data_IF_132342670658
#
_entry.id   IF_132342670658
#
_cell.length_a   1.000
_cell.length_b   1.000
_cell.length_c   1.000
_cell.angle_alpha   90.00
_cell.angle_beta   90.00
_cell.angle_gamma   90.00
#
_symmetry.space_group_name_H-M   'P 1'
#
loop_
_entity.id
_entity.type
_entity.pdbx_description
1 polymer ?
#
# COMPACT_ATOMS: atom_id res chain seq x y z
N UNK A 1 15.13 12.60 -17.71
CA UNK A 1 15.55 10.77 -17.02
C UNK A 1 15.03 10.05 -17.45
N UNK A 2 15.41 8.78 -18.93
CA UNK A 2 14.60 8.20 -19.45
C UNK A 2 14.32 6.84 -17.87
N UNK A 3 12.92 6.59 -17.76
CA UNK A 3 12.33 5.61 -16.70
C UNK A 3 12.34 4.24 -17.67
N UNK A 4 12.60 2.83 -17.75
CA UNK A 4 12.51 1.93 -18.12
C UNK A 4 10.54 1.88 -17.69
N UNK A 5 10.15 1.04 -18.05
CA UNK A 5 8.81 0.72 -18.45
C UNK A 5 9.40 -0.48 -17.26
N UNK A 6 8.22 -0.23 -16.09
CA UNK A 6 8.31 -1.05 -15.16
C UNK A 6 7.00 -1.32 -14.43
N UNK A 7 6.80 -2.44 -14.31
CA UNK A 7 5.38 -2.42 -13.07
C UNK A 7 5.67 -2.64 -11.62
N UNK A 8 5.57 -1.49 -10.96
CA UNK A 8 5.49 -2.54 -9.61
C UNK A 8 4.33 -2.86 -8.67
N UNK A 9 4.38 -4.15 -8.15
CA UNK A 9 3.27 -4.58 -7.34
C UNK A 9 3.31 -4.31 -5.82
N UNK A 10 2.58 -3.50 -5.05
CA UNK A 10 2.57 -3.28 -3.77
C UNK A 10 1.54 -3.69 -2.78
N UNK A 11 2.06 -4.17 -1.88
CA UNK A 11 0.89 -5.20 -0.78
C UNK A 11 0.55 -4.54 0.41
N UNK A 12 -0.47 -3.81 0.53
CA UNK A 12 -0.38 -3.25 2.37
C UNK A 12 -1.00 -4.64 3.03
N UNK A 13 -0.08 -5.27 3.47
CA UNK A 13 -0.72 -6.25 5.10
C UNK A 13 -1.21 -5.41 6.22
N UNK A 14 -2.72 -5.60 5.78
CA UNK A 14 -3.37 -5.14 7.68
C UNK A 14 -4.56 -5.92 7.27
N UNK A 15 -5.89 -5.88 7.75
CA UNK A 15 -6.89 -6.02 8.03
C UNK A 15 -8.23 -4.72 7.13
N UNK A 16 -8.88 -5.42 6.91
CA UNK A 16 -10.08 -4.70 6.16
C UNK A 16 -10.34 -3.57 6.80
N UNK A 17 -10.58 -3.99 8.66
CA UNK A 17 -11.10 -2.95 9.36
C UNK A 17 -10.34 -1.49 9.53
N UNK A 18 -8.79 -2.13 9.17
CA UNK A 18 -8.11 -1.11 9.69
C UNK A 18 -8.15 0.15 9.04
N UNK A 19 -8.64 0.19 7.88
CA UNK A 19 -9.50 1.48 6.73
C UNK A 19 -10.62 2.11 7.64
N UNK A 20 -10.93 1.75 8.34
CA UNK A 20 -12.22 2.52 8.88
C UNK A 20 -11.88 2.95 10.40
N UNK A 21 -11.00 3.00 11.41
CA UNK A 21 -10.37 3.07 12.51
C UNK A 21 -10.55 4.66 12.35
N UNK A 22 -10.16 5.33 11.51
CA UNK A 22 -9.73 7.18 11.52
C UNK A 22 -11.22 7.67 10.96
N UNK A 23 -11.86 6.94 10.14
CA UNK A 23 -13.08 7.33 9.64
C UNK A 23 -14.02 7.27 10.84
N UNK A 24 -14.35 6.57 11.46
CA UNK A 24 -15.67 6.40 12.67
C UNK A 24 -15.23 6.37 13.78
N UNK A 25 -15.92 7.24 14.72
CA UNK A 25 -15.24 6.68 16.36
C UNK A 25 -16.04 5.89 17.26
N UNK A 26 -16.99 5.27 16.24
CA UNK A 26 -17.36 3.99 17.11
C UNK A 26 -16.76 2.55 16.09
N UNK A 27 -15.19 2.78 15.86
CA UNK A 27 -14.76 1.51 15.41
C UNK A 27 -14.79 0.56 16.39
N UNK A 28 -14.98 -0.46 16.71
CA UNK A 28 -14.90 -1.58 17.75
C UNK A 28 -13.40 -2.02 17.98
N UNK A 29 -12.42 -1.37 17.19
CA UNK A 29 -11.29 -1.84 16.85
C UNK A 29 -10.83 -0.59 17.30
N UNK A 30 -9.56 -0.52 18.00
CA UNK A 30 -8.50 0.84 18.29
C UNK A 30 -6.81 0.61 17.67
N UNK A 31 -6.24 1.69 17.50
CA UNK A 31 -5.10 1.52 17.28
C UNK A 31 -4.11 0.52 17.73
N UNK A 32 -3.48 0.04 16.84
CA UNK A 32 -2.53 -0.98 18.06
C UNK A 32 -3.00 -2.33 18.09
N UNK A 33 -4.09 -2.48 18.11
CA UNK A 33 -4.78 -3.62 18.52
C UNK A 33 -4.37 -4.99 18.01
N UNK A 34 -4.85 -6.22 18.87
CA UNK A 34 -4.13 -7.10 17.84
C UNK A 34 -4.67 -7.31 16.49
N UNK A 35 -4.27 -8.00 15.30
CA UNK A 35 -4.78 -8.46 13.86
C UNK A 35 -5.48 -9.50 13.85
N UNK A 36 -6.44 -9.64 13.22
CA UNK A 36 -7.45 -11.08 12.85
C UNK A 36 -6.25 -12.15 12.66
N UNK A 37 -6.09 -13.42 12.57
CA UNK A 37 -5.24 -14.28 12.18
C UNK A 37 -5.24 -14.14 10.89
N UNK A 38 -6.77 -14.21 10.31
CA UNK A 38 -7.55 -13.99 8.48
C UNK A 38 -6.21 -13.10 7.75
N UNK A 39 -5.64 -12.13 8.88
CA UNK A 39 -4.62 -11.24 7.65
C UNK A 39 -3.38 -12.29 7.27
N UNK A 40 -2.88 -13.22 8.01
CA UNK A 40 -1.74 -14.34 7.97
C UNK A 40 -2.35 -14.91 6.25
N UNK A 41 -3.72 -15.91 6.55
CA UNK A 41 -3.88 -16.77 5.49
C UNK A 41 -4.01 -15.91 4.36
N UNK A 42 -4.67 -15.04 4.32
CA UNK A 42 -4.81 -13.71 3.24
C UNK A 42 -3.44 -12.95 2.71
N UNK A 43 -2.48 -13.06 3.36
CA UNK A 43 -1.14 -13.16 3.00
C UNK A 43 -0.27 -14.40 2.07
N UNK A 44 -0.48 -15.33 3.16
CA UNK A 44 0.00 -16.81 2.15
C UNK A 44 -0.94 -16.60 0.61
N UNK A 45 -2.10 -16.40 0.50
CA UNK A 45 -2.85 -16.70 -0.50
C UNK A 45 -2.39 -15.36 -1.63
N UNK A 46 -2.32 -14.53 -1.16
CA UNK A 46 -1.32 -13.75 -2.08
C UNK A 46 0.29 -13.98 -2.31
N UNK A 47 1.10 -14.78 -1.46
CA UNK A 47 2.20 -14.86 -2.04
C UNK A 47 2.12 -16.08 -2.76
N UNK A 48 1.48 -17.11 -2.61
CA UNK A 48 1.06 -17.95 -3.25
C UNK A 48 0.59 -17.99 -4.73
N UNK A 49 -0.38 -16.35 -5.13
CA UNK A 49 -0.57 -16.02 -6.28
C UNK A 49 0.56 -15.89 -6.97
N UNK A 50 1.43 -14.73 -6.34
CA UNK A 50 2.75 -14.13 -6.71
C UNK A 50 3.46 -15.11 -7.71
N UNK A 51 4.12 -16.31 -6.45
CA UNK A 51 4.79 -17.33 -6.53
C UNK A 51 4.28 -18.09 -7.73
N UNK A 52 3.12 -18.15 -8.23
CA UNK A 52 2.37 -19.27 -9.49
C UNK A 52 2.36 -18.29 -10.50
N UNK A 53 2.37 -16.82 -10.53
CA UNK A 53 2.55 -15.72 -11.69
C UNK A 53 4.00 -15.43 -12.32
N UNK A 54 5.28 -15.69 -11.35
CA UNK A 54 6.26 -15.22 -10.94
C UNK A 54 6.42 -13.93 -11.10
N UNK A 55 6.04 -13.50 -10.13
CA UNK A 55 5.92 -12.11 -9.90
C UNK A 55 6.27 -11.64 -8.77
N UNK A 56 7.40 -10.56 -8.43
CA UNK A 56 7.96 -9.81 -7.03
C UNK A 56 7.02 -8.62 -6.53
N UNK A 57 6.64 -8.30 -5.24
CA UNK A 57 6.41 -7.06 -5.30
C UNK A 57 7.12 -7.09 -3.75
N UNK A 58 6.92 -5.41 -3.10
CA UNK A 58 7.10 -4.68 -1.81
C UNK A 58 5.71 -4.94 -1.04
N UNK A 59 6.08 -5.78 0.03
CA UNK A 59 4.66 -5.85 1.08
C UNK A 59 4.88 -4.83 2.15
N UNK A 60 4.10 -3.51 2.44
CA UNK A 60 4.24 -2.28 3.28
C UNK A 60 3.51 -3.67 4.75
N UNK A 61 4.33 -3.69 5.60
CA UNK A 61 3.54 -4.65 6.79
C UNK A 61 3.15 -3.44 7.89
N UNK A 62 2.12 -3.45 8.25
CA UNK A 62 1.56 -3.01 9.47
C UNK A 62 2.29 -3.90 10.87
N UNK A 63 2.91 -2.84 11.23
CA UNK A 63 3.91 -4.01 12.38
C UNK A 63 3.12 -4.12 13.02
N UNK A 64 1.91 -3.89 13.92
CA UNK A 64 1.71 -4.83 14.45
C UNK A 64 1.07 -6.22 14.10
N UNK A 65 1.19 -6.28 12.59
CA UNK A 65 0.76 -8.04 12.30
C UNK A 65 2.59 -8.35 12.48
N UNK A 66 3.45 -7.61 12.01
CA UNK A 66 4.76 -8.36 12.75
C UNK A 66 4.98 -8.26 14.03
N UNK A 67 4.56 -7.70 14.91
CA UNK A 67 4.26 -8.66 16.44
C UNK A 67 3.95 -9.31 16.76
N UNK A 68 2.55 -9.49 16.00
CA UNK A 68 1.72 -10.52 16.37
C UNK A 68 2.10 -12.16 15.89
N UNK A 69 2.42 -11.78 14.70
CA UNK A 69 2.74 -12.86 13.53
C UNK A 69 3.63 -12.37 12.37
N UNK A 70 4.92 -12.75 13.27
CA UNK A 70 6.32 -12.31 13.13
C UNK A 70 6.67 -14.03 12.09
N UNK A 71 6.17 -14.73 12.06
CA UNK A 71 6.68 -15.88 10.93
C UNK A 71 5.98 -15.30 9.56
N UNK A 72 4.77 -14.52 9.33
CA UNK A 72 4.79 -13.82 7.80
C UNK A 72 5.76 -12.88 7.17
N UNK A 73 6.34 -12.31 8.11
CA UNK A 73 7.36 -11.69 7.74
C UNK A 73 8.24 -12.23 7.33
N UNK A 74 9.10 -13.44 7.62
CA UNK A 74 9.99 -14.57 7.18
C UNK A 74 9.62 -14.70 5.94
N UNK A 75 8.02 -15.42 5.94
CA UNK A 75 7.90 -16.23 4.65
C UNK A 75 7.48 -15.36 3.56
N UNK A 76 7.61 -13.86 3.67
CA UNK A 76 7.60 -12.52 2.55
C UNK A 76 9.01 -12.41 2.11
N UNK A 77 10.15 -12.65 2.63
CA UNK A 77 11.36 -12.60 2.72
C UNK A 77 11.56 -13.53 2.11
N UNK A 78 11.57 -14.70 2.30
CA UNK A 78 12.24 -16.40 2.26
C UNK A 78 11.54 -16.53 0.48
N UNK A 79 10.83 -16.13 0.12
CA UNK A 79 9.87 -16.13 -1.01
C UNK A 79 10.42 -15.38 -1.72
N UNK A 80 11.65 -14.32 -1.83
CA UNK A 80 11.93 -13.28 -2.33
C UNK A 80 11.35 -11.91 -2.70
N UNK A 81 10.18 -11.42 -1.80
CA UNK A 81 9.71 -9.96 -1.60
C UNK A 81 10.26 -9.04 -0.90
N UNK A 82 9.82 -7.64 -0.86
CA UNK A 82 10.40 -6.97 -0.23
C UNK A 82 9.63 -6.63 0.63
N UNK A 83 10.21 -6.56 2.17
CA UNK A 83 9.31 -5.63 2.92
C UNK A 83 9.46 -4.27 3.51
N UNK A 84 8.29 -3.60 3.54
CA UNK A 84 8.55 -2.29 3.58
C UNK A 84 7.91 -2.51 4.68
N UNK A 85 7.44 -1.12 5.13
CA UNK A 85 6.87 -0.40 6.66
C UNK A 85 5.34 -0.06 6.26
N UNK A 86 4.23 -0.34 6.95
CA UNK A 86 2.92 0.27 7.10
C UNK A 86 3.35 1.71 8.26
N UNK A 87 3.83 1.74 9.36
CA UNK A 87 3.95 2.11 10.58
C UNK A 87 3.29 0.90 11.49
N UNK A 88 3.03 1.15 12.89
CA UNK A 88 2.29 0.53 13.94
C UNK A 88 0.99 0.76 14.28
N UNK A 89 0.90 1.88 14.25
CA UNK A 89 -0.84 2.44 15.11
C UNK A 89 -1.67 2.17 14.18
N UNK A 90 -1.34 2.54 13.00
CA UNK A 90 -2.15 2.77 11.63
C UNK A 90 -3.15 4.04 11.67
N UNK A 91 -2.29 5.50 12.21
CA UNK A 91 -2.99 6.71 12.36
C UNK A 91 -2.48 7.42 11.25
N UNK A 92 -3.71 8.23 10.89
CA UNK A 92 -3.70 9.33 10.09
C UNK A 92 -2.36 10.11 10.38
N UNK A 93 -1.40 10.71 9.33
CA UNK A 93 -0.32 11.19 9.81
C UNK A 93 -0.26 12.57 10.08
N UNK A 94 -1.68 13.17 9.05
CA UNK A 94 -1.73 14.85 9.51
C UNK A 94 -2.20 15.03 10.86
N UNK A 95 -2.75 13.96 11.50
CA UNK A 95 -3.70 14.06 13.03
C UNK A 95 -2.35 13.52 13.95
N UNK A 96 -1.26 12.79 13.35
CA UNK A 96 0.41 12.52 14.95
C UNK A 96 0.83 14.43 14.63
N UNK A 97 1.79 14.46 15.65
CA UNK A 97 2.79 15.60 15.78
C UNK A 97 4.01 14.58 14.91
N UNK A 98 4.79 15.47 14.69
CA UNK A 98 6.32 14.66 14.06
C UNK A 98 7.16 13.97 15.36
N UNK A 99 6.70 13.98 16.22
CA UNK A 99 8.15 13.62 17.59
C UNK A 99 6.85 11.90 17.43
N UNK A 100 5.61 12.14 17.47
CA UNK A 100 4.57 10.90 17.97
C UNK A 100 4.77 9.99 16.37
N UNK A 101 5.14 10.49 15.23
CA UNK A 101 5.00 9.67 13.73
C UNK A 101 6.48 9.33 13.72
N UNK A 102 7.80 9.84 14.81
CA UNK A 102 9.26 9.09 14.47
C UNK A 102 8.80 7.94 15.23
N UNK A 103 8.09 8.46 16.62
CA UNK A 103 8.51 6.91 17.71
C UNK A 103 7.23 5.83 17.18
N UNK A 104 6.42 6.09 16.16
CA UNK A 104 5.47 5.00 15.29
C UNK A 104 6.58 4.19 14.88
N UNK A 105 7.27 5.02 14.01
CA UNK A 105 8.30 4.24 12.97
C UNK A 105 9.58 3.74 13.79
N UNK A 106 9.93 4.03 14.94
CA UNK A 106 10.45 3.29 15.59
C UNK A 106 10.00 2.15 16.04
N UNK A 107 9.20 2.14 16.91
CA UNK A 107 7.86 0.92 16.76
C UNK A 107 7.90 -0.35 16.03
N UNK A 108 7.79 0.68 14.76
CA UNK A 108 7.41 -0.21 13.31
C UNK A 108 9.03 -1.40 13.06
N UNK A 109 9.73 -0.44 12.96
CA UNK A 109 11.21 -0.77 12.90
C UNK A 109 11.68 -2.10 14.11
N UNK A 110 11.47 -1.72 14.78
CA UNK A 110 12.20 -2.48 15.87
C UNK A 110 11.40 -4.20 15.88
N UNK A 111 10.06 -3.96 15.53
CA UNK A 111 9.22 -5.19 15.58
C UNK A 111 9.55 -6.21 14.13
N UNK A 112 9.58 -5.40 12.48
CA UNK A 112 10.12 -5.42 11.82
C UNK A 112 11.86 -6.48 11.61
N UNK A 113 12.67 -5.84 12.71
CA UNK A 113 13.74 -6.44 12.81
C UNK A 113 13.57 -7.51 13.75
N UNK A 114 13.07 -7.44 14.74
CA UNK A 114 12.57 -8.98 15.49
C UNK A 114 12.00 -10.11 14.38
N UNK A 115 10.96 -9.59 13.51
CA UNK A 115 10.10 -10.50 12.26
C UNK A 115 11.55 -10.90 11.84
N UNK A 116 12.48 -10.40 11.45
CA UNK A 116 13.90 -10.82 10.55
C UNK A 116 14.13 -10.30 9.54
N UNK A 117 13.50 -8.93 9.56
CA UNK A 117 13.81 -8.02 8.46
C UNK A 117 14.95 -6.92 8.46
N UNK A 118 16.43 -7.31 8.59
CA UNK A 118 17.57 -6.59 8.91
C UNK A 118 17.69 -4.95 8.19
N UNK A 119 16.55 -4.74 7.23
CA UNK A 119 17.02 -3.26 6.83
C UNK A 119 15.22 -3.20 5.60
N UNK A 120 14.65 -2.15 6.28
CA UNK A 120 13.23 -1.30 5.77
C UNK A 120 13.71 -0.14 5.14
N UNK A 121 13.37 -0.07 3.78
CA UNK A 121 14.01 0.39 2.72
C UNK A 121 13.12 1.52 2.57
N UNK A 122 11.70 1.32 3.23
CA UNK A 122 10.47 1.59 2.04
C UNK A 122 9.61 2.43 3.40
N UNK A 123 8.53 3.39 3.26
CA UNK A 123 7.40 3.26 3.98
C UNK A 123 6.05 3.44 2.90
N UNK A 124 5.05 3.41 3.77
CA UNK A 124 3.89 3.99 3.32
C UNK A 124 2.84 4.48 4.32
N UNK A 125 2.31 5.39 4.23
CA UNK A 125 1.48 6.03 4.99
C UNK A 125 -0.09 5.46 5.17
N UNK A 126 -0.63 5.25 6.30
CA UNK A 126 -2.04 4.42 5.93
C UNK A 126 -2.67 5.66 5.52
N UNK A 127 -3.85 5.09 4.38
CA UNK A 127 -4.88 6.12 3.67
C UNK A 127 -4.29 7.24 2.61
N UNK A 128 -2.65 7.19 2.78
CA UNK A 128 -1.97 7.96 1.85
C UNK A 128 -2.07 9.33 2.48
N UNK A 129 -2.00 9.20 3.62
CA UNK A 129 -2.23 10.44 4.66
C UNK A 129 -1.20 11.54 4.84
N UNK A 130 -0.16 11.07 4.38
CA UNK A 130 0.86 12.28 3.22
C UNK A 130 0.17 13.27 2.65
N UNK A 131 -0.29 14.55 3.41
CA UNK A 131 -1.13 15.75 2.81
C UNK A 131 -0.17 16.89 2.34
N UNK A 132 -0.69 17.61 1.85
CA UNK A 132 0.00 19.07 2.24
C UNK A 132 -0.16 19.50 3.41
N UNK A 133 -0.95 18.73 4.53
CA UNK A 133 -0.65 19.12 5.93
C UNK A 133 0.25 18.40 6.76
N UNK A 134 0.88 17.59 6.19
CA UNK A 134 1.69 16.98 6.68
C UNK A 134 2.68 16.08 5.84
N UNK A 135 3.35 17.72 4.92
CA UNK A 135 4.37 17.03 4.23
C UNK A 135 6.36 17.17 5.37
N UNK A 136 5.76 17.59 6.45
CA UNK A 136 7.29 17.27 7.27
C UNK A 136 7.38 15.97 7.87
N UNK A 137 5.98 14.90 7.54
CA UNK A 137 6.53 13.29 7.53
C UNK A 137 7.82 12.68 6.57
N UNK A 138 8.55 13.73 5.36
CA UNK A 138 9.23 13.24 4.65
C UNK A 138 10.47 13.82 5.05
N UNK A 139 10.24 14.90 6.21
CA UNK A 139 11.70 15.29 6.90
C UNK A 139 12.41 13.89 7.84
N UNK A 140 10.62 13.59 8.65
CA UNK A 140 11.06 12.68 9.57
C UNK A 140 11.52 10.97 9.22
N UNK A 141 10.91 10.85 7.62
CA UNK A 141 11.69 9.72 6.69
C UNK A 141 13.20 9.94 6.23
N UNK A 142 13.72 11.16 5.87
CA UNK A 142 15.23 10.94 5.61
C UNK A 142 15.87 11.47 6.89
N UNK A 143 15.59 11.58 7.85
CA UNK A 143 16.29 11.98 9.52
C UNK A 143 16.21 10.42 10.24
N UNK A 144 15.07 9.49 9.88
CA UNK A 144 15.19 7.50 10.03
C UNK A 144 16.03 6.50 8.74
N UNK A 145 16.17 7.52 7.60
CA UNK A 145 17.30 6.86 6.82
C UNK A 145 16.26 5.87 5.91
N UNK A 146 15.08 6.55 5.59
CA UNK A 146 14.24 5.64 4.77
C UNK A 146 14.53 6.03 3.19
N UNK A 147 15.00 5.54 2.12
CA UNK A 147 15.23 5.21 0.81
C UNK A 147 14.04 5.77 0.06
N UNK A 148 12.90 5.19 0.14
CA UNK A 148 11.63 6.10 -0.34
C UNK A 148 10.35 5.86 0.14
N UNK A 149 9.32 6.78 -0.06
CA UNK A 149 8.39 6.94 0.29
C UNK A 149 7.23 6.20 -0.73
N UNK A 150 5.97 5.59 -0.64
CA UNK A 150 4.90 5.43 -1.39
C UNK A 150 2.99 5.99 -0.76
N UNK A 151 3.71 7.38 -0.60
CA UNK A 151 2.10 7.92 0.49
C UNK A 151 1.56 9.25 -0.19
N UNK A 152 2.30 9.58 -0.99
CA UNK A 152 1.53 10.55 -2.21
C UNK A 152 0.79 10.37 -3.11
N UNK A 153 -0.40 10.51 -2.87
CA UNK A 153 -1.60 10.17 -4.00
C UNK A 153 -1.69 11.43 -4.77
N UNK A 154 -1.39 11.09 -6.10
CA UNK A 154 -1.89 12.65 -7.20
C UNK A 154 -3.16 12.88 -7.65
N UNK A 155 -4.09 12.53 -6.72
CA UNK A 155 -5.83 13.22 -6.97
C UNK A 155 -6.38 13.53 -5.93
N UNK A 156 -7.49 14.27 -6.20
CA UNK A 156 -8.46 15.42 -5.56
C UNK A 156 -9.40 14.10 -4.39
N UNK A 157 -9.10 14.15 -3.42
CA UNK A 157 -9.61 13.15 -2.30
C UNK A 157 -10.16 14.07 -1.56
N UNK A 158 -11.27 14.12 -0.42
CA UNK A 158 -11.26 15.19 1.06
C UNK A 158 -10.41 14.81 2.23
N UNK A 159 -10.21 13.15 2.28
CA UNK A 159 -9.05 12.64 3.39
C UNK A 159 -7.59 12.46 3.58
N UNK A 160 -7.11 12.39 1.69
CA UNK A 160 -5.98 12.16 1.00
C UNK A 160 -5.64 13.00 -0.44
N UNK A 161 -4.14 12.78 -0.96
CA UNK A 161 -3.97 12.96 -1.81
C UNK A 161 -3.62 14.83 -2.24
N UNK A 162 -2.62 14.70 -3.14
CA UNK A 162 -2.31 15.78 -3.27
C UNK A 162 -2.17 15.75 -4.94
N UNK A 163 -3.17 16.68 -5.41
CA UNK A 163 -3.90 16.55 -7.35
C UNK A 163 -2.90 17.16 -7.89
N UNK A 164 -1.78 17.70 -7.41
CA UNK A 164 -0.57 18.38 -8.18
C UNK A 164 0.57 17.92 -8.15
N UNK A 165 0.32 16.85 -7.55
CA UNK A 165 1.95 16.13 -7.03
C UNK A 165 2.48 15.54 -8.59
N UNK A 166 3.77 15.19 -8.79
CA UNK A 166 4.30 14.45 -9.99
C UNK A 166 3.48 13.59 -10.25
N UNK A 167 3.38 12.38 -10.51
CA UNK A 167 2.21 11.13 -11.12
C UNK A 167 3.66 10.04 -11.53
N UNK A 168 4.81 10.47 -11.76
CA UNK A 168 6.00 9.02 -11.57
C UNK A 168 6.66 9.18 -10.56
N UNK A 169 8.12 8.39 -10.64
CA UNK A 169 8.94 8.58 -9.00
C UNK A 169 9.83 9.68 -9.32
N UNK A 170 10.07 10.23 -7.86
CA UNK A 170 10.65 11.49 -8.29
C UNK A 170 11.17 12.11 -6.93
N UNK A 171 12.69 12.54 -6.76
CA UNK A 171 13.21 12.60 -5.37
C UNK A 171 12.38 13.69 -4.60
N UNK A 172 12.02 13.51 -3.68
CA UNK A 172 11.23 14.49 -2.32
C UNK A 172 12.23 15.28 -1.42
N UNK A 173 13.54 14.54 -0.77
CA UNK A 173 14.68 15.39 -0.59
C UNK A 173 15.77 14.63 -1.19
N UNK A 174 17.12 15.15 -0.62
CA UNK A 174 18.21 14.23 -1.02
C UNK A 174 17.95 12.57 0.19
N UNK A 175 18.42 12.16 -0.95
CA UNK A 175 17.99 10.21 -0.51
C UNK A 175 16.81 9.67 -0.27
N UNK A 176 15.88 10.31 -0.19
CA UNK A 176 14.52 10.33 -0.30
C UNK A 176 13.58 10.12 -1.74
N UNK A 177 13.17 8.83 -2.30
CA UNK A 177 12.51 9.14 -3.54
C UNK A 177 10.80 9.12 -3.14
N UNK A 178 9.39 9.72 -4.01
CA UNK A 178 8.54 9.30 -3.47
C UNK A 178 7.96 8.20 -5.08
N UNK A 179 7.25 7.20 -4.69
CA UNK A 179 6.60 6.46 -5.95
C UNK A 179 5.20 6.61 -5.37
N UNK A 180 4.55 7.60 -6.37
CA UNK A 180 3.08 7.68 -6.31
C UNK A 180 2.28 6.31 -6.42
N UNK A 181 0.93 5.92 -6.49
CA UNK A 181 0.28 5.28 -6.83
C UNK A 181 -0.22 5.42 -8.36
N UNK A 182 -0.64 4.85 -9.44
CA UNK A 182 -0.65 4.99 -10.85
C UNK A 182 -1.64 5.83 -10.80
N UNK A 183 -1.73 6.55 -11.92
CA UNK A 183 -3.01 7.38 -12.15
C UNK A 183 -2.83 7.68 -13.58
N UNK A 184 -4.39 7.39 -13.89
CA UNK A 184 -4.31 8.34 -15.58
C UNK A 184 -5.26 9.50 -15.68
N UNK A 185 -4.43 10.28 -16.91
CA UNK A 185 -5.21 11.68 -16.99
C UNK A 185 -6.26 11.34 -17.93
N UNK A 186 -7.10 12.09 -17.66
CA UNK A 186 -8.32 12.42 -18.61
C UNK A 186 -9.20 13.75 -17.94
N UNK A 187 -9.85 13.91 -19.03
CA UNK A 187 -9.77 15.67 -19.33
C UNK A 187 -9.24 16.51 -17.74
N UNK A 188 -8.04 16.62 -17.70
CA UNK A 188 -7.34 17.72 -17.13
C UNK A 188 -7.15 16.83 -15.67
N UNK A 189 -7.91 15.93 -14.97
CA UNK A 189 -8.11 15.51 -13.39
C UNK A 189 -7.13 13.55 -13.93
N UNK A 190 -6.83 13.78 -12.89
CA UNK A 190 -5.72 12.47 -12.20
C UNK A 190 -6.82 11.53 -11.98
N UNK A 191 -7.28 10.25 -12.63
CA UNK A 191 -7.79 9.22 -11.85
C UNK A 191 -7.55 8.06 -11.58
N UNK A 192 -7.68 7.83 -10.39
CA UNK A 192 -6.86 6.52 -9.78
C UNK A 192 -7.46 4.99 -10.52
N UNK A 193 -6.07 4.26 -11.32
CA UNK A 193 -6.15 2.86 -11.49
C UNK A 193 -5.67 1.49 -10.63
N UNK A 194 -5.08 2.00 -9.72
CA UNK A 194 -3.80 1.34 -10.04
C UNK A 194 -4.21 0.55 -8.40
N UNK A 195 -5.05 0.77 -7.73
CA UNK A 195 -5.32 -0.54 -6.96
C UNK A 195 -6.81 -0.16 -5.61
N UNK A 196 -6.73 -0.73 -4.69
CA UNK A 196 -7.66 -1.34 -3.40
C UNK A 196 -9.26 -0.97 -3.93
N UNK A 197 -9.80 -0.64 -3.75
CA UNK A 197 -11.23 -0.14 -4.28
C UNK A 197 -11.32 -0.01 -5.64
N UNK A 198 -10.49 1.04 -6.22
CA UNK A 198 -10.53 0.92 -7.66
C UNK A 198 -10.25 -0.07 -8.74
N UNK A 199 -9.23 -1.25 -7.82
CA UNK A 199 -9.12 -2.31 -9.08
C UNK A 199 -10.02 -3.16 -8.82
N UNK A 200 -11.13 -3.32 -7.51
CA UNK A 200 -12.38 -4.06 -7.60
C UNK A 200 -13.44 -3.85 -8.66
N UNK A 201 -13.39 -1.98 -8.58
CA UNK A 201 -14.60 -1.87 -9.35
C UNK A 201 -14.50 -1.36 -10.96
N UNK A 202 -13.08 -1.02 -11.14
CA UNK A 202 -12.85 -0.78 -12.87
C UNK A 202 -12.43 -1.80 -13.25
N UNK A 203 -13.36 -1.93 -14.79
CA UNK A 203 -13.57 -2.90 -15.70
C UNK A 203 -11.97 -3.43 -16.02
N UNK A 204 -11.65 -4.41 -15.85
CA UNK A 204 -10.03 -5.28 -16.13
C UNK A 204 -9.69 -4.45 -17.67
N UNK A 205 -10.51 -4.54 -18.54
CA UNK A 205 -10.05 -4.05 -19.58
C UNK A 205 -9.49 -2.75 -19.70
N UNK A 206 -10.36 -2.05 -18.85
CA UNK A 206 -9.64 -0.74 -18.77
C UNK A 206 -8.30 -0.43 -18.10
N UNK A 207 -8.37 -0.95 -17.12
CA UNK A 207 -6.81 -1.25 -16.69
C UNK A 207 -5.82 -2.23 -17.32
N UNK A 208 -5.98 -2.77 -17.94
CA UNK A 208 -4.95 -3.33 -18.83
C UNK A 208 -4.71 -2.79 -20.15
N UNK A 209 -5.92 -2.04 -20.89
CA UNK A 209 -5.64 -1.00 -21.54
C UNK A 209 -4.42 0.23 -21.56
N UNK A 210 -4.97 0.64 -20.40
CA UNK A 210 -4.33 1.83 -19.55
C UNK A 210 -2.84 1.73 -19.81
N UNK A 211 -2.23 -0.04 -19.08
CA UNK A 211 -1.20 -0.38 -18.69
C UNK A 211 0.10 -0.65 -20.24
N UNK A 212 -1.21 -0.52 -21.43
CA UNK A 212 -0.35 -1.45 -22.93
C UNK A 212 0.13 -0.18 -23.37
N UNK A 213 -1.16 1.01 -22.90
CA UNK A 213 -0.95 2.51 -23.86
C UNK A 213 -0.13 3.38 -23.09
N UNK A 214 0.29 3.28 -22.32
CA UNK A 214 1.27 4.37 -20.87
C UNK A 214 2.20 4.34 -22.41
N UNK A 215 3.55 5.30 -22.28
CA UNK A 215 4.23 5.05 -22.82
C UNK A 215 5.29 4.15 -22.47
N UNK A 216 6.25 3.97 -23.40
CA UNK A 216 7.65 2.74 -22.84
C UNK A 216 8.50 3.11 -22.24
N UNK A 217 7.97 4.32 -21.52
CA UNK A 217 9.07 4.71 -20.07
C UNK A 217 8.72 5.95 -19.00
N UNK A 218 7.77 4.75 -18.36
CA UNK A 218 7.12 4.80 -17.31
C UNK A 218 6.80 3.78 -16.22
N UNK A 219 7.48 4.08 -14.75
CA UNK A 219 7.18 3.15 -13.93
C UNK A 219 5.62 3.30 -13.47
N UNK A 220 4.90 2.34 -13.41
CA UNK A 220 3.43 2.39 -12.42
C UNK A 220 3.36 1.32 -11.10
N UNK A 221 2.96 1.79 -10.44
CA UNK A 221 2.83 1.27 -9.00
C UNK A 221 1.84 0.97 -8.74
N UNK A 222 1.13 -0.24 -8.53
CA UNK A 222 -0.36 -0.62 -8.57
C UNK A 222 -0.27 -1.43 -6.70
N UNK A 223 -1.32 -1.10 -6.17
CA UNK A 223 -1.64 -1.52 -4.69
C UNK A 223 -3.33 -2.75 -4.84
N UNK A 224 -2.96 -3.23 -3.83
CA UNK A 224 -3.54 -3.96 -3.61
C UNK A 224 -3.75 -4.28 -1.68
N UNK A 225 -4.44 -5.14 -1.11
CA UNK A 225 -4.96 -5.69 0.31
C UNK A 225 -4.94 -7.02 0.53
N UNK A 226 -4.39 -7.78 1.05
CA UNK A 226 -4.59 -9.04 0.73
C UNK A 226 -5.98 -9.58 1.69
N UNK A 227 -6.53 -9.15 2.20
CA UNK A 227 -7.88 -9.22 2.74
C UNK A 227 -9.01 -9.07 0.69
N UNK A 228 -8.63 -8.54 0.11
CA UNK A 228 -9.29 -8.38 -0.80
C UNK A 228 -8.99 -10.04 -1.85
N UNK A 229 -8.34 -10.77 -1.27
CA UNK A 229 -8.54 -12.02 -2.31
C UNK A 229 -9.84 -12.82 -1.54
N UNK A 230 -9.86 -12.63 -0.19
CA UNK A 230 -11.26 -13.37 0.37
C UNK A 230 -12.39 -12.41 0.35
N UNK A 231 -13.57 -13.00 -0.74
CA UNK A 231 -14.42 -12.10 -0.23
C UNK A 231 -15.90 -12.47 0.80
N UNK A 232 -15.22 -13.11 0.86
CA UNK A 232 -15.89 -13.66 2.33
C UNK A 232 -15.08 -12.55 3.82
N UNK A 233 -14.01 -12.45 4.22
CA UNK A 233 -13.46 -11.52 5.12
C UNK A 233 -13.97 -10.33 5.82
N UNK A 234 -14.73 -9.75 4.66
CA UNK A 234 -15.72 -8.94 5.14
C UNK A 234 -16.64 -9.66 6.44
N UNK A 235 -16.53 -9.85 6.98
CA UNK A 235 -17.62 -10.03 8.23
C UNK A 235 -18.10 -8.92 8.89
N UNK A 236 -19.12 -9.04 9.46
CA UNK A 236 -19.78 -7.60 10.32
C UNK A 236 -19.70 -8.68 11.91
N UNK A 237 -18.67 -8.86 12.42
CA UNK A 237 -17.85 -9.11 13.46
C UNK A 237 -18.00 -8.90 15.18
N UNK A 238 -18.89 -7.27 14.57
CA UNK A 238 -18.64 -5.98 15.26
C UNK A 238 -20.02 -5.36 15.21
N UNK A 239 -21.19 -4.74 16.30
CA UNK A 239 -21.96 -4.13 16.45
C UNK A 239 -21.74 -2.45 15.30
N UNK A 240 -22.27 -2.69 13.72
CA UNK A 240 -22.36 -1.61 13.41
C UNK A 240 -23.36 -0.41 13.89
N UNK A 241 -23.12 0.52 14.82
CA UNK A 241 -23.81 1.27 15.27
C UNK A 241 -24.32 2.57 14.65
N UNK A 242 -23.84 3.01 13.47
CA UNK A 242 -23.68 3.91 12.86
C UNK A 242 -24.19 3.54 11.31
N UNK A 243 -25.06 4.46 10.43
CA UNK A 243 -25.16 4.41 9.43
C UNK A 243 -24.22 4.57 8.11
N UNK A 244 -23.21 5.56 8.52
CA UNK A 244 -21.98 5.32 7.68
C UNK A 244 -20.92 4.57 8.27
N UNK A 245 -20.83 3.63 9.28
CA UNK A 245 -20.28 2.22 9.30
C UNK A 245 -20.43 1.23 8.79
N UNK A 246 -21.68 1.65 8.24
CA UNK A 246 -22.79 0.04 7.72
C UNK A 246 -22.58 0.76 5.86
N UNK A 247 -22.23 2.06 5.36
CA UNK A 247 -21.97 2.43 4.07
C UNK A 247 -20.83 2.05 3.47
N UNK A 248 -19.93 2.25 4.83
CA UNK A 248 -18.45 1.70 4.36
C UNK A 248 -18.22 0.61 4.06
N UNK A 249 -18.92 -0.79 5.04
CA UNK A 249 -18.82 -1.83 4.99
C UNK A 249 -19.66 -2.43 3.71
N UNK A 250 -20.70 -2.00 3.58
CA UNK A 250 -21.21 -2.50 2.27
C UNK A 250 -20.44 -1.94 1.36
N UNK A 251 -19.73 -0.67 0.86
CA UNK A 251 -18.71 -0.08 -0.29
C UNK A 251 -17.64 -1.03 0.15
N UNK A 252 -17.17 -2.14 1.11
CA UNK A 252 -16.04 -2.67 0.89
C UNK A 252 -16.21 -4.12 -0.07
N UNK A 253 -17.52 -4.16 0.03
CA UNK A 253 -18.11 -5.58 -0.39
C UNK A 253 -17.86 -5.31 -2.00
N UNK A 254 -17.99 -4.13 -2.24
CA UNK A 254 -18.35 -4.05 -3.85
C UNK A 254 -17.17 -4.88 -5.16
N UNK A 255 -17.01 -5.59 -5.61
CA UNK A 255 -16.41 -5.90 -6.80
C UNK A 255 -14.92 -6.78 -5.92
N UNK A 256 -15.71 -7.67 -4.89
CA UNK A 256 -14.67 -8.50 -4.02
C UNK A 256 -15.22 -10.27 -4.76
N UNK A 257 -16.21 -10.41 -5.04
CA UNK A 257 -16.48 -11.67 -6.00
C UNK A 257 -15.41 -12.19 -6.43
N UNK A 258 -15.41 -10.37 -7.67
CA UNK A 258 -14.51 -11.26 -9.04
C UNK A 258 -13.09 -10.51 -8.70
N UNK A 259 -12.92 -10.18 -7.64
CA UNK A 259 -11.05 -9.50 -7.12
C UNK A 259 -9.78 -10.66 -7.63
N UNK A 260 -10.26 -11.37 -7.04
CA UNK A 260 -9.66 -12.48 -7.17
C UNK A 260 -8.64 -13.18 -8.40
N UNK A 261 -9.89 -13.55 -9.43
CA UNK A 261 -9.63 -13.48 -10.71
C UNK A 261 -9.15 -12.40 -11.82
N UNK A 262 -9.72 -11.15 -11.20
CA UNK A 262 -8.85 -9.69 -11.83
C UNK A 262 -7.52 -9.61 -11.74
N UNK A 263 -7.16 -9.54 -10.14
CA UNK A 263 -5.56 -9.70 -10.04
C UNK A 263 -4.96 -10.98 -10.72
N UNK A 264 -5.54 -11.89 -10.52
CA UNK A 264 -4.80 -13.09 -10.86
C UNK A 264 -4.81 -13.06 -12.74
N UNK A 265 -5.66 -12.32 -13.46
CA UNK A 265 -5.61 -12.51 -14.72
C UNK A 265 -4.63 -11.37 -14.77
N UNK A 266 -4.08 -9.77 -14.07
CA UNK A 266 -2.95 -8.82 -14.21
C UNK A 266 -1.55 -9.47 -13.72
N UNK A 267 -1.61 -10.05 -13.10
CA UNK A 267 -0.60 -10.79 -12.84
C UNK A 267 0.31 -11.72 -13.38
N UNK A 268 -1.05 -12.70 -14.39
CA UNK A 268 -0.92 -13.56 -15.56
C UNK A 268 -0.32 -12.95 -16.87
N UNK A 269 -0.69 -11.38 -17.17
CA UNK A 269 -0.40 -10.78 -18.31
C UNK A 269 0.49 -9.59 -18.22
N UNK A 270 1.08 -9.22 -17.01
CA UNK A 270 1.71 -8.36 -17.15
C UNK A 270 2.59 -9.25 -15.75
N UNK A 271 3.75 -8.87 -16.17
CA UNK A 271 5.02 -8.61 -14.95
C UNK A 271 5.15 -7.55 -14.25
N UNK A 272 5.18 -7.92 -12.57
CA UNK A 272 5.59 -7.04 -11.62
C UNK A 272 7.08 -7.22 -11.10
N UNK A 273 7.48 -6.52 -10.19
CA UNK A 273 8.52 -6.11 -9.75
C UNK A 273 8.24 -5.43 -8.48
N UNK A 274 9.35 -5.66 -7.49
CA UNK A 274 9.47 -4.54 -5.98
C UNK A 274 9.93 -2.97 -6.57
N UNK A 275 9.32 -2.39 -5.66
CA UNK A 275 10.09 -0.85 -5.21
C UNK A 275 11.50 -1.26 -5.13
N UNK A 276 12.18 -1.69 -4.70
CA UNK A 276 13.69 -1.99 -4.13
C UNK A 276 14.61 -2.45 -5.34
N UNK A 277 13.47 -2.93 -6.28
CA UNK A 277 14.83 -3.32 -7.52
C UNK A 277 14.05 -2.02 -8.44
N UNK A 278 13.40 -1.93 -8.71
CA UNK A 278 13.08 -0.70 -9.19
C UNK A 278 13.95 1.16 -8.87
N UNK A 279 13.86 1.11 -7.52
CA UNK A 279 14.70 1.87 -7.11
C UNK A 279 16.40 1.69 -6.93
N UNK A 280 17.18 0.69 -7.38
CA UNK A 280 17.87 0.38 -7.67
C UNK A 280 18.47 0.45 -8.96
N UNK A 281 17.68 0.07 -10.23
CA UNK A 281 17.22 0.72 -11.55
C UNK A 281 17.80 1.85 -11.69
N UNK A 282 16.87 2.76 -11.27
CA UNK A 282 17.03 4.59 -11.05
C UNK A 282 17.82 5.18 -11.09
N UNK A 283 18.66 4.41 -9.64
CA UNK A 283 20.25 4.61 -8.89
C UNK A 283 21.03 4.36 -9.89
N UNK A 284 21.56 3.54 -10.66
CA UNK A 284 22.18 2.89 -11.21
C UNK A 284 22.16 4.23 -12.78
N UNK A 285 20.61 4.65 -13.70
CA UNK A 285 20.64 5.55 -14.67
C UNK A 285 21.09 6.77 -14.17
N UNK A 286 21.56 7.46 -12.81
CA UNK A 286 21.46 8.56 -12.43
C UNK A 286 23.16 9.24 -12.83
#
# INVERSE_FOLDING_TARGET
>A
MSFPTTNVMTVDVEDWYHSSLDLFKDSPVQHGAKPDASVVDNTLQTLDLLSKTDNKATFFVLATVAEHYPDIVKEILSRGHEVATHGYSHKLIYKMKPEEFEDDLKISLDYLDKAGCDKVLGYRAPYWSITKRSLWALEVLTKLGFEYDSSIFPIKRGLYGIPDAPTHPHKVSEGLWEFPPTTIRFLGINLPIAGGGYLRTVPYRIIASAIRKSSSRQVRVFYFHPYELDPTDVRLKHNVKSAGTLAYWLQQKIGRGSNPEKLKRLLSEFKFTSIKETLSSLQTNE
#
